data_IF_590629937172
#
_entry.id   IF_590629937172
#
_cell.length_a   1.000
_cell.length_b   1.000
_cell.length_c   1.000
_cell.angle_alpha   90.00
_cell.angle_beta   90.00
_cell.angle_gamma   90.00
#
_symmetry.space_group_name_H-M   'P 1'
#
loop_
_entity.id
_entity.type
_entity.pdbx_description
1 polymer ?
#
# COMPACT_ATOMS: atom_id res chain seq x y z
N UNK A 1 42.95 -40.14 63.97
CA UNK A 1 43.05 -38.97 62.90
C UNK A 1 42.19 -40.10 61.85
N UNK A 2 40.91 -39.17 61.60
CA UNK A 2 39.57 -39.21 61.02
C UNK A 2 39.60 -38.69 59.20
N UNK A 3 39.66 -39.38 58.07
CA UNK A 3 39.71 -39.06 56.99
C UNK A 3 38.24 -38.83 56.14
N UNK A 4 38.17 -37.68 56.21
CA UNK A 4 37.05 -36.97 55.32
C UNK A 4 36.88 -37.15 54.19
N UNK A 5 36.62 -37.87 53.67
CA UNK A 5 35.93 -38.18 52.11
C UNK A 5 35.22 -37.34 51.40
N UNK A 6 35.45 -36.30 50.26
CA UNK A 6 34.98 -35.28 49.86
C UNK A 6 33.88 -36.09 48.46
N UNK A 7 32.96 -36.17 48.38
CA UNK A 7 32.41 -36.82 47.47
C UNK A 7 31.58 -35.32 46.32
N UNK A 8 32.33 -35.22 45.28
CA UNK A 8 32.20 -34.24 44.83
C UNK A 8 30.97 -34.44 43.59
N UNK A 9 29.57 -33.66 43.88
CA UNK A 9 28.54 -34.20 43.19
C UNK A 9 28.68 -33.06 42.01
N UNK A 10 29.14 -33.57 40.57
CA UNK A 10 28.99 -32.95 39.56
C UNK A 10 27.53 -32.74 39.05
N UNK A 11 26.79 -31.73 39.02
CA UNK A 11 25.60 -30.88 38.10
C UNK A 11 25.98 -31.34 37.15
N UNK A 12 25.22 -31.67 36.25
CA UNK A 12 25.46 -32.26 34.63
C UNK A 12 23.93 -31.15 34.63
N UNK A 13 23.89 -29.76 34.39
CA UNK A 13 23.13 -28.78 33.32
C UNK A 13 22.84 -29.22 31.86
N UNK A 14 21.85 -29.61 31.85
CA UNK A 14 21.39 -30.17 30.49
C UNK A 14 20.49 -28.74 29.98
N UNK A 15 21.33 -27.89 29.09
CA UNK A 15 20.74 -26.84 28.23
C UNK A 15 19.78 -27.42 27.10
N UNK A 16 18.87 -27.18 27.54
CA UNK A 16 17.77 -27.42 26.42
C UNK A 16 17.92 -26.30 25.59
N UNK A 17 19.15 -26.32 24.16
CA UNK A 17 18.61 -25.33 23.53
C UNK A 17 17.43 -26.09 22.83
N UNK A 18 16.07 -24.98 22.68
CA UNK A 18 15.12 -24.52 21.95
C UNK A 18 15.78 -24.33 20.52
N UNK A 19 15.56 -24.80 19.85
CA UNK A 19 15.65 -24.65 18.22
C UNK A 19 14.64 -23.66 17.69
N UNK A 20 14.08 -22.17 17.61
CA UNK A 20 13.15 -21.69 17.58
C UNK A 20 13.58 -22.13 15.49
N UNK A 21 12.81 -22.84 15.42
CA UNK A 21 12.80 -23.35 13.72
C UNK A 21 11.50 -21.93 13.28
N UNK A 22 12.66 -21.24 12.52
CA UNK A 22 12.05 -19.87 11.98
C UNK A 22 10.71 -20.53 10.56
N UNK A 23 9.27 -20.91 11.42
CA UNK A 23 8.04 -21.14 10.79
C UNK A 23 7.71 -20.57 9.92
N UNK A 24 8.32 -21.23 8.59
CA UNK A 24 8.14 -20.27 7.35
C UNK A 24 6.31 -20.07 7.52
N UNK A 25 5.71 -18.96 7.15
CA UNK A 25 4.52 -18.28 7.43
C UNK A 25 3.75 -18.61 6.30
N UNK A 26 2.82 -19.43 6.44
CA UNK A 26 1.71 -19.87 5.24
C UNK A 26 1.68 -19.14 3.95
N UNK A 27 1.73 -19.25 2.88
CA UNK A 27 1.76 -18.18 2.31
C UNK A 27 0.28 -18.19 1.60
N UNK A 28 -0.23 -16.95 0.95
CA UNK A 28 -1.13 -17.04 -0.16
C UNK A 28 -0.79 -16.07 -1.31
N UNK A 29 -0.73 -16.99 -2.29
CA UNK A 29 -0.44 -16.32 -3.91
C UNK A 29 -1.75 -16.22 -4.59
N UNK A 30 -1.41 -14.85 -5.27
CA UNK A 30 -2.45 -14.67 -6.86
C UNK A 30 -0.99 -14.32 -7.77
N UNK A 31 -1.49 -15.12 -8.94
CA UNK A 31 -0.82 -15.23 -10.40
C UNK A 31 -1.93 -14.44 -11.47
N UNK A 32 -1.70 -13.70 -12.31
CA UNK A 32 -2.10 -12.49 -12.99
C UNK A 32 -1.53 -12.45 -13.99
N UNK A 33 -2.18 -12.13 -15.50
CA UNK A 33 -1.32 -11.65 -16.79
C UNK A 33 -0.97 -10.28 -17.02
N UNK A 34 -1.48 -9.30 -15.62
CA UNK A 34 -2.03 -7.99 -15.44
C UNK A 34 -2.98 -7.41 -16.16
N UNK A 35 -3.96 -8.33 -16.81
CA UNK A 35 -5.43 -7.81 -17.38
C UNK A 35 -6.41 -7.27 -16.93
N UNK A 36 -6.35 -6.62 -16.42
CA UNK A 36 -8.07 -5.98 -15.95
C UNK A 36 -9.35 -6.77 -16.06
N UNK A 37 -10.49 -6.91 -15.51
CA UNK A 37 -11.54 -7.59 -15.76
C UNK A 37 -12.46 -6.57 -16.59
N UNK A 38 -12.16 -5.85 -16.88
CA UNK A 38 -12.88 -4.17 -17.62
C UNK A 38 -12.11 -3.97 -18.10
N UNK A 39 -12.55 -2.88 -19.77
CA UNK A 39 -11.86 -2.48 -20.53
C UNK A 39 -10.93 -1.10 -19.75
N UNK A 40 -9.75 -1.09 -20.44
CA UNK A 40 -9.08 -0.28 -19.83
C UNK A 40 -9.05 1.12 -20.96
N UNK A 41 -9.02 2.29 -20.54
CA UNK A 41 -8.35 3.55 -20.87
C UNK A 41 -7.77 3.12 -22.42
N UNK A 42 -7.84 3.90 -23.58
CA UNK A 42 -6.87 3.77 -24.27
C UNK A 42 -6.41 4.65 -24.32
N UNK A 43 -4.69 3.88 -24.42
CA UNK A 43 -3.57 4.25 -24.31
C UNK A 43 -3.01 3.83 -25.60
N UNK A 44 -2.01 4.49 -26.16
CA UNK A 44 -0.87 5.58 -25.36
C UNK A 44 -1.85 6.96 -25.48
N UNK A 45 -1.82 7.72 -24.95
CA UNK A 45 -2.71 9.28 -24.74
C UNK A 45 -1.41 10.49 -24.36
N UNK A 46 -1.78 11.57 -24.47
CA UNK A 46 -0.84 12.65 -24.05
C UNK A 46 0.27 12.94 -22.57
N UNK A 47 -1.15 12.41 -21.48
CA UNK A 47 -0.66 12.19 -20.24
C UNK A 47 -0.12 10.81 -19.69
N UNK A 48 0.13 9.81 -20.99
CA UNK A 48 0.06 8.34 -20.02
C UNK A 48 1.14 8.14 -21.80
N UNK A 49 2.39 8.17 -22.18
CA UNK A 49 2.94 7.12 -23.62
C UNK A 49 3.01 5.87 -23.67
N UNK A 50 2.60 5.75 -22.25
CA UNK A 50 3.17 3.71 -22.15
C UNK A 50 1.81 3.30 -23.13
N UNK A 51 2.13 1.73 -24.01
CA UNK A 51 1.67 0.66 -24.38
C UNK A 51 1.06 -0.37 -23.37
N UNK A 52 -0.30 -0.51 -23.11
CA UNK A 52 -0.58 -1.79 -22.78
C UNK A 52 0.57 -3.33 -22.82
N UNK A 53 1.09 -4.22 -22.20
CA UNK A 53 1.65 -5.40 -21.86
C UNK A 53 0.75 -6.27 -21.10
N UNK A 54 0.65 -7.28 -21.53
CA UNK A 54 0.29 -8.66 -20.46
C UNK A 54 1.70 -8.29 -19.90
N UNK A 55 1.88 -9.13 -18.84
CA UNK A 55 2.68 -9.44 -17.42
C UNK A 55 2.70 -11.16 -17.03
N UNK A 56 3.47 -11.22 -16.28
CA UNK A 56 3.22 -12.83 -15.73
C UNK A 56 3.83 -12.15 -14.18
N UNK A 57 2.61 -11.83 -13.27
CA UNK A 57 2.52 -11.22 -12.03
C UNK A 57 2.50 -12.79 -11.20
N UNK A 58 3.94 -12.97 -10.43
CA UNK A 58 3.34 -13.47 -8.94
C UNK A 58 2.89 -12.61 -7.44
N UNK A 59 2.57 -12.76 -7.20
CA UNK A 59 2.32 -12.09 -5.48
C UNK A 59 1.91 -13.01 -4.47
N UNK A 60 2.54 -13.27 -3.65
CA UNK A 60 2.62 -14.19 -2.58
C UNK A 60 2.77 -13.11 -1.01
N UNK A 61 1.79 -13.53 0.01
CA UNK A 61 1.88 -13.10 1.10
C UNK A 61 1.13 -13.94 2.18
N UNK A 62 1.63 -13.32 3.37
CA UNK A 62 1.30 -14.10 4.58
C UNK A 62 -0.30 -14.42 4.78
N UNK A 63 -0.91 -16.04 4.67
CA UNK A 63 -2.47 -16.35 4.81
C UNK A 63 -2.59 -16.18 6.38
N UNK A 64 -2.15 -15.71 7.18
CA UNK A 64 -2.35 -15.13 8.83
C UNK A 64 -1.31 -14.17 8.93
N UNK A 65 -2.10 -13.07 8.29
CA UNK A 65 -1.51 -11.72 8.79
C UNK A 65 -1.24 -11.26 10.18
N UNK A 66 -0.15 -10.89 10.20
CA UNK A 66 0.03 -10.68 12.47
C UNK A 66 0.35 -8.63 12.30
N UNK A 67 -0.55 -8.25 12.76
CA UNK A 67 -0.34 -6.89 13.35
C UNK A 67 1.21 -6.19 14.21
N UNK A 68 1.68 -5.63 13.59
CA UNK A 68 3.19 -5.25 14.76
C UNK A 68 2.59 -3.81 15.59
N UNK A 69 3.60 -3.80 16.41
CA UNK A 69 3.61 -2.28 17.29
C UNK A 69 3.70 -0.74 16.28
N UNK A 70 4.67 -0.99 15.19
CA UNK A 70 5.00 -0.07 14.58
C UNK A 70 4.42 -0.48 13.26
N UNK A 71 4.23 1.06 12.45
CA UNK A 71 3.91 0.78 11.04
C UNK A 71 5.03 1.16 10.32
N UNK A 72 4.54 0.73 9.05
CA UNK A 72 6.18 1.46 7.56
C UNK A 72 5.58 1.79 6.97
N UNK A 73 5.83 2.98 5.98
CA UNK A 73 5.37 3.41 5.17
C UNK A 73 5.86 2.69 3.78
N UNK A 74 5.35 2.36 2.73
CA UNK A 74 5.84 1.78 1.15
C UNK A 74 5.01 2.99 -0.05
N UNK A 75 6.19 3.42 -0.50
CA UNK A 75 6.04 4.07 -1.23
C UNK A 75 5.34 3.31 -3.20
N UNK A 76 5.49 2.35 -3.11
CA UNK A 76 5.11 1.26 -4.39
C UNK A 76 3.91 0.70 -4.10
N UNK A 77 3.92 -0.42 -4.56
CA UNK A 77 2.72 -1.63 -5.18
C UNK A 77 2.32 -2.27 -3.10
N UNK A 78 1.09 -1.13 -2.54
CA UNK A 78 0.48 -1.59 -1.20
C UNK A 78 0.07 -2.69 -1.11
N UNK A 79 -0.67 -2.97 -2.29
CA UNK A 79 -1.59 -4.67 -2.50
C UNK A 79 -2.14 -4.83 -3.86
N UNK A 80 -2.74 -5.82 -4.11
CA UNK A 80 -3.32 -6.49 -4.95
C UNK A 80 -4.70 -6.53 -5.03
N UNK A 81 -5.03 -6.43 -6.08
CA UNK A 81 -6.61 -7.03 -6.12
C UNK A 81 -7.30 -8.50 -6.17
N UNK A 82 -8.21 -8.84 -6.11
CA UNK A 82 -8.61 -10.24 -6.65
C UNK A 82 -8.45 -10.75 -8.02
N UNK A 83 -8.22 -9.97 -8.73
CA UNK A 83 -8.15 -10.01 -9.96
C UNK A 83 -6.37 -10.24 -10.46
N UNK A 84 -5.62 -9.39 -9.67
CA UNK A 84 -4.07 -9.34 -9.57
C UNK A 84 -3.59 -8.30 -10.18
N UNK A 85 -4.33 -7.07 -10.34
CA UNK A 85 -3.91 -5.83 -10.66
C UNK A 85 -3.18 -5.29 -9.27
N UNK A 86 -2.18 -4.31 -9.45
CA UNK A 86 -1.52 -4.01 -8.49
C UNK A 86 -2.38 -2.57 -7.84
N UNK A 87 -2.41 -2.36 -6.72
CA UNK A 87 -2.50 -1.44 -5.70
C UNK A 87 -1.52 -0.31 -5.97
N UNK A 88 -1.34 0.83 -5.77
CA UNK A 88 -0.52 1.58 -6.43
C UNK A 88 -1.28 3.33 -5.86
N UNK A 89 -1.36 3.55 -4.50
CA UNK A 89 -2.10 4.97 -4.46
C UNK A 89 -1.10 6.09 -4.86
N UNK A 90 0.33 5.89 -4.38
CA UNK A 90 1.02 6.85 -4.69
C UNK A 90 2.10 7.02 -6.09
N UNK A 91 2.28 8.05 -6.39
CA UNK A 91 3.67 8.11 -7.67
C UNK A 91 5.10 8.22 -7.80
N UNK A 92 5.79 8.06 -8.54
CA UNK A 92 7.10 8.40 -8.20
C UNK A 92 7.14 9.71 -8.86
N UNK A 93 6.28 10.61 -9.07
CA UNK A 93 6.93 12.32 -9.53
C UNK A 93 7.00 12.99 -8.49
N UNK A 94 7.55 13.86 -8.50
CA UNK A 94 7.89 14.90 -7.26
C UNK A 94 7.64 16.57 -7.71
N UNK A 95 7.24 17.17 -6.76
CA UNK A 95 7.16 18.52 -7.33
C UNK A 95 8.98 19.13 -8.13
N UNK A 96 8.86 19.58 -8.73
CA UNK A 96 10.51 19.99 -9.60
C UNK A 96 10.08 21.72 -10.29
N UNK A 97 10.41 22.38 -9.71
CA UNK A 97 10.18 24.13 -10.18
C UNK A 97 11.09 24.06 -11.81
N UNK A 98 12.12 23.06 -11.70
CA UNK A 98 13.27 23.18 -12.90
C UNK A 98 12.52 22.26 -14.05
N UNK A 99 12.20 21.65 -13.47
CA UNK A 99 11.11 20.91 -14.81
C UNK A 99 9.63 21.18 -15.51
N UNK A 100 10.24 21.67 -17.03
CA UNK A 100 9.13 21.77 -17.75
C UNK A 100 8.01 21.05 -17.08
N UNK A 101 7.73 20.00 -16.86
CA UNK A 101 6.36 19.66 -16.42
C UNK A 101 6.12 20.23 -14.85
N UNK A 102 6.69 20.82 -14.44
CA UNK A 102 6.75 21.14 -13.00
C UNK A 102 6.30 19.90 -12.43
N UNK A 103 7.63 18.80 -12.47
CA UNK A 103 7.64 17.31 -12.01
C UNK A 103 8.38 16.66 -12.19
N UNK A 104 9.48 15.43 -11.66
CA UNK A 104 10.45 14.88 -12.16
C UNK A 104 10.77 14.02 -11.14
N UNK A 105 11.24 13.08 -10.88
CA UNK A 105 12.11 11.88 -10.32
C UNK A 105 12.64 12.34 -8.70
N UNK A 106 13.36 13.26 -8.83
CA UNK A 106 13.54 14.39 -7.75
C UNK A 106 13.19 14.73 -6.42
N UNK A 107 13.19 13.92 -5.45
CA UNK A 107 12.40 13.90 -4.21
C UNK A 107 12.75 15.38 -3.45
N UNK A 108 13.98 16.11 -3.67
CA UNK A 108 14.48 17.34 -3.11
C UNK A 108 13.46 18.04 -2.60
N UNK A 109 11.96 18.22 -2.98
CA UNK A 109 11.06 18.99 -3.19
C UNK A 109 10.60 18.75 -1.83
N UNK A 110 10.26 17.46 -1.85
CA UNK A 110 9.97 16.66 -0.37
C UNK A 110 8.09 16.60 -0.71
N UNK A 111 7.57 17.16 -1.80
CA UNK A 111 6.09 17.15 -2.36
C UNK A 111 5.84 16.06 -3.27
N UNK A 112 5.31 15.71 -2.66
CA UNK A 112 5.42 14.01 -3.60
C UNK A 112 3.73 14.09 -4.38
N UNK A 113 3.55 14.08 -5.68
CA UNK A 113 2.47 14.43 -6.65
C UNK A 113 1.50 13.20 -6.06
N UNK A 114 0.03 13.54 -5.83
CA UNK A 114 -0.93 13.07 -6.24
C UNK A 114 -1.45 12.48 -7.94
N UNK A 115 -1.83 11.24 -7.86
CA UNK A 115 -2.14 11.23 -9.47
C UNK A 115 -4.03 11.43 -9.54
N UNK A 116 -4.69 10.81 -8.39
CA UNK A 116 -6.31 11.39 -8.00
C UNK A 116 -5.74 12.67 -7.34
N UNK A 117 -6.15 14.22 -8.33
CA UNK A 117 -6.53 15.24 -7.47
C UNK A 117 -7.76 15.62 -7.18
N UNK A 118 -8.58 16.79 -6.58
CA UNK A 118 -9.76 16.97 -6.26
C UNK A 118 -10.18 17.38 -7.43
N UNK A 119 -9.86 18.45 -8.18
CA UNK A 119 -10.39 18.33 -9.57
C UNK A 119 -9.73 17.65 -11.21
N UNK A 120 -8.95 16.71 -10.85
CA UNK A 120 -8.05 16.63 -12.09
C UNK A 120 -7.29 15.33 -11.89
N UNK A 121 -7.60 14.54 -13.16
CA UNK A 121 -6.77 13.21 -12.94
C UNK A 121 -5.19 13.35 -13.69
N UNK A 122 -4.26 13.66 -12.95
CA UNK A 122 -2.99 13.66 -13.96
C UNK A 122 -1.91 12.21 -14.48
N UNK A 123 -1.38 11.99 -15.53
CA UNK A 123 -0.63 10.93 -15.66
C UNK A 123 -1.15 10.05 -17.09
N UNK A 124 -2.48 10.60 -17.11
CA UNK A 124 -3.12 9.82 -18.09
C UNK A 124 -4.09 8.29 -17.55
N UNK A 125 -4.54 8.78 -16.21
CA UNK A 125 -5.68 7.92 -15.30
C UNK A 125 -6.91 7.76 -16.13
N UNK A 126 -7.41 6.77 -16.30
CA UNK A 126 -8.71 6.32 -16.84
C UNK A 126 -9.56 6.50 -16.08
N UNK A 127 -10.73 5.98 -16.74
CA UNK A 127 -12.40 6.23 -15.80
C UNK A 127 -12.15 4.81 -14.60
N UNK A 128 -11.85 3.89 -14.98
CA UNK A 128 -11.50 3.21 -13.75
C UNK A 128 -10.39 3.43 -12.76
N UNK A 129 -9.78 4.70 -12.59
CA UNK A 129 -9.01 5.28 -11.75
C UNK A 129 -8.24 4.60 -11.83
N UNK A 130 -7.00 4.00 -12.62
CA UNK A 130 -5.59 3.35 -13.27
C UNK A 130 -5.19 3.69 -14.24
N UNK A 131 -3.77 3.44 -14.36
CA UNK A 131 -2.97 3.65 -15.68
C UNK A 131 -1.98 2.79 -16.07
N UNK A 132 -1.30 3.24 -16.96
CA UNK A 132 0.04 2.17 -17.25
C UNK A 132 0.95 2.57 -16.78
N UNK A 133 1.96 1.81 -16.05
CA UNK A 133 3.51 2.22 -15.93
C UNK A 133 4.13 1.97 -17.11
N UNK A 134 5.60 2.62 -17.13
CA UNK A 134 6.56 2.47 -17.99
C UNK A 134 6.93 0.84 -18.70
N UNK A 135 6.30 -0.07 -17.86
CA UNK A 135 6.61 -1.26 -18.39
C UNK A 135 5.49 -2.03 -18.95
N UNK A 136 4.42 -0.67 -19.45
CA UNK A 136 2.88 -1.48 -19.44
C UNK A 136 2.03 -2.06 -18.78
N UNK A 137 2.22 -1.55 -17.45
CA UNK A 137 1.96 -2.19 -16.45
C UNK A 137 0.68 -1.59 -15.64
N UNK A 138 -0.34 -2.25 -15.90
CA UNK A 138 -1.66 -1.70 -15.44
C UNK A 138 -2.04 -1.92 -14.01
N UNK A 139 -2.58 -0.37 -13.06
CA UNK A 139 -2.49 -0.24 -11.73
C UNK A 139 -3.63 0.47 -11.39
N UNK A 140 -3.88 0.16 -9.99
CA UNK A 140 -4.73 1.61 -9.44
C UNK A 140 -4.59 2.71 -8.82
N UNK A 141 -4.47 3.87 -8.73
CA UNK A 141 -4.54 4.93 -7.69
C UNK A 141 -5.86 5.09 -6.93
N UNK A 142 -6.97 4.55 -7.27
CA UNK A 142 -8.04 5.06 -6.17
C UNK A 142 -9.03 3.83 -6.87
N UNK A 143 -9.97 3.12 -5.95
CA UNK A 143 -11.00 2.29 -6.61
C UNK A 143 -12.13 2.91 -6.58
N UNK A 144 -12.57 1.85 -7.41
CA UNK A 144 -13.96 1.62 -8.38
C UNK A 144 -14.61 0.69 -8.11
N UNK A 145 -16.15 0.95 -8.65
CA UNK A 145 -17.11 -0.37 -8.18
C UNK A 145 -16.72 -1.34 -9.00
N UNK A 146 -16.17 -1.47 -10.10
CA UNK A 146 -15.76 -2.33 -10.61
C UNK A 146 -14.84 -3.57 -10.07
N UNK A 147 -13.86 -2.94 -8.84
CA UNK A 147 -13.37 -3.79 -7.94
C UNK A 147 -14.46 -4.81 -6.96
N UNK A 148 -15.65 -4.12 -7.00
CA UNK A 148 -17.12 -4.90 -6.03
C UNK A 148 -17.62 -5.89 -7.38
N UNK A 149 -17.48 -7.42 -6.38
CA UNK A 149 -17.91 -8.44 -7.78
C UNK A 149 -19.28 -9.37 -6.95
N UNK A 150 -20.01 -9.67 -7.25
CA UNK A 150 -21.26 -10.60 -6.29
C UNK A 150 -21.50 -9.85 -5.21
N UNK A 151 -21.75 -8.39 -5.25
CA UNK A 151 -22.19 -7.90 -3.97
C UNK A 151 -20.95 -8.14 -2.61
N UNK A 152 -19.80 -8.63 -3.42
CA UNK A 152 -18.47 -8.76 -1.76
C UNK A 152 -17.28 -7.61 -1.61
N UNK A 153 -17.53 -6.90 -0.79
CA UNK A 153 -16.68 -5.78 -0.15
C UNK A 153 -15.27 -6.01 -0.36
N UNK A 154 -14.68 -7.27 -0.27
CA UNK A 154 -13.16 -7.78 -0.34
C UNK A 154 -12.72 -7.31 -2.12
N UNK A 155 -11.73 -6.55 -2.07
CA UNK A 155 -11.18 -6.03 -3.00
C UNK A 155 -10.02 -6.68 -3.88
N UNK A 156 -9.41 -6.99 -2.43
CA UNK A 156 -8.05 -7.69 -2.56
C UNK A 156 -7.19 -7.85 -1.16
N UNK A 157 -5.96 -8.21 -1.52
CA UNK A 157 -4.99 -8.41 0.17
C UNK A 157 -3.74 -7.57 -0.06
N UNK A 158 -3.58 -6.69 1.31
CA UNK A 158 -2.58 -5.85 1.06
C UNK A 158 -1.21 -6.65 1.09
N UNK A 159 -0.17 -6.09 1.12
CA UNK A 159 1.31 -6.63 0.69
C UNK A 159 1.71 -7.60 1.96
N UNK A 160 1.37 -7.25 3.16
CA UNK A 160 1.38 -8.10 4.31
C UNK A 160 0.18 -9.03 4.72
N UNK A 161 -0.73 -8.80 3.69
CA UNK A 161 -1.67 -10.11 3.86
C UNK A 161 -2.84 -9.53 4.05
N UNK A 162 -3.16 -8.59 4.95
CA UNK A 162 -4.31 -8.67 5.36
C UNK A 162 -5.46 -8.09 4.27
N UNK A 163 -6.95 -8.21 4.38
CA UNK A 163 -7.89 -7.86 3.57
C UNK A 163 -7.70 -6.63 3.20
N UNK A 164 -7.99 -5.85 1.78
CA UNK A 164 -8.17 -4.97 1.74
C UNK A 164 -9.97 -4.86 1.05
N UNK A 165 -10.63 -4.35 2.10
CA UNK A 165 -12.06 -4.19 1.50
C UNK A 165 -12.44 -2.83 0.96
N UNK A 166 -13.47 -2.36 0.10
CA UNK A 166 -14.15 -1.56 -0.17
C UNK A 166 -15.71 -1.59 -0.06
N UNK A 167 -16.05 -0.60 0.91
CA UNK A 167 -17.58 -0.64 1.27
C UNK A 167 -17.88 0.92 1.07
N UNK A 168 -18.49 1.28 -0.34
CA UNK A 168 -18.33 2.83 -0.57
C UNK A 168 -19.32 3.86 0.73
N UNK A 169 -19.06 4.85 0.78
CA UNK A 169 -19.59 5.35 1.77
C UNK A 169 -19.77 4.94 3.50
N UNK A 170 -19.06 3.88 4.00
CA UNK A 170 -19.30 3.30 5.08
C UNK A 170 -18.38 3.69 6.04
N UNK A 171 -16.90 4.03 5.78
CA UNK A 171 -16.15 4.68 6.61
C UNK A 171 -15.40 5.65 6.27
N UNK A 172 -15.36 6.55 7.05
CA UNK A 172 -14.41 7.91 6.69
C UNK A 172 -12.86 7.63 7.33
N UNK A 173 -12.13 7.96 6.24
CA UNK A 173 -11.52 8.36 6.26
C UNK A 173 -10.77 9.39 7.74
N UNK A 174 -9.72 9.10 8.79
CA UNK A 174 -8.86 10.21 9.36
C UNK A 174 -7.65 11.01 8.70
N UNK A 175 -7.93 11.03 7.19
CA UNK A 175 -6.43 11.87 6.92
C UNK A 175 -7.59 12.87 6.44
N UNK A 176 -6.81 14.27 6.57
CA UNK A 176 -7.58 15.41 6.07
C UNK A 176 -7.02 16.53 5.23
N UNK A 177 -7.44 17.16 4.68
CA UNK A 177 -6.93 18.05 3.97
C UNK A 177 -6.31 19.30 4.67
N UNK A 178 -5.11 19.29 5.22
CA UNK A 178 -4.69 20.74 5.53
C UNK A 178 -5.42 22.10 5.42
N UNK A 179 -5.27 22.96 6.73
CA UNK A 179 -6.11 24.67 6.40
C UNK A 179 -4.63 25.75 6.07
N UNK A 180 -5.19 26.31 5.13
CA UNK A 180 -3.97 27.75 4.94
C UNK A 180 -3.56 27.01 3.64
N UNK A 181 -1.94 28.05 3.64
CA UNK A 181 -1.43 28.00 2.70
C UNK A 181 0.20 26.84 3.02
N UNK A 182 0.77 26.54 1.87
CA UNK A 182 2.13 25.92 1.80
C UNK A 182 3.11 27.03 1.63
N UNK A 183 3.77 26.43 2.80
CA UNK A 183 5.19 27.33 3.48
C UNK A 183 6.00 27.10 2.68
N UNK A 184 6.46 26.35 1.53
CA UNK A 184 7.43 26.01 0.57
C UNK A 184 6.94 26.04 -0.89
N UNK A 185 7.57 26.20 -1.85
CA UNK A 185 7.25 26.14 -3.45
C UNK A 185 6.47 24.82 -3.80
N UNK A 186 5.43 24.60 -4.72
CA UNK A 186 4.57 25.96 -5.33
C UNK A 186 3.72 26.56 -3.76
N UNK A 187 4.17 27.33 -3.36
CA UNK A 187 3.37 28.30 -2.91
C UNK A 187 1.44 28.34 -2.84
N UNK A 188 0.72 28.66 -2.10
CA UNK A 188 -0.78 28.35 -2.40
C UNK A 188 -1.26 27.38 -1.48
N UNK A 189 -2.78 27.69 -1.30
CA UNK A 189 -3.60 26.85 -0.43
C UNK A 189 -2.98 25.46 -0.56
N UNK A 190 -3.28 24.88 0.70
CA UNK A 190 -3.42 23.63 0.46
C UNK A 190 -4.48 22.99 -0.70
N UNK A 191 -4.59 22.22 -1.76
CA UNK A 191 -5.49 21.65 -2.48
C UNK A 191 -5.52 20.08 -3.06
N UNK A 192 -4.52 19.13 -2.22
CA UNK A 192 -4.68 17.82 -2.25
C UNK A 192 -3.50 17.58 -3.39
N UNK A 193 -2.98 18.68 -4.29
CA UNK A 193 -1.85 17.92 -5.18
C UNK A 193 -0.87 17.55 -4.61
N UNK A 194 -0.70 17.34 -3.73
CA UNK A 194 0.74 16.83 -2.68
C UNK A 194 -0.01 15.70 -2.05
N UNK A 195 0.77 14.69 -1.34
CA UNK A 195 0.54 14.01 -0.80
C UNK A 195 0.65 14.52 1.21
N UNK A 196 1.51 15.47 0.92
CA UNK A 196 1.96 16.42 1.94
C UNK A 196 0.83 17.60 2.03
N UNK A 197 -0.04 17.80 1.01
CA UNK A 197 -1.06 18.49 1.77
C UNK A 197 -2.47 18.02 2.47
N UNK A 198 -2.15 16.89 2.80
CA UNK A 198 -2.78 16.20 3.82
C UNK A 198 -2.03 15.81 5.18
N UNK A 199 -3.16 15.28 6.38
CA UNK A 199 -2.67 15.26 7.91
C UNK A 199 -3.50 14.09 8.04
N UNK A 200 -2.79 13.68 8.51
CA UNK A 200 -3.97 12.27 9.61
C UNK A 200 -4.12 12.85 11.02
N UNK A 201 -5.30 13.17 11.34
CA UNK A 201 -5.69 13.31 12.25
C UNK A 201 -6.55 12.59 13.19
N UNK A 202 -5.89 11.86 14.29
CA UNK A 202 -6.53 10.45 15.55
C UNK A 202 -7.90 10.83 15.26
N UNK A 203 -8.84 10.18 14.86
CA UNK A 203 -10.03 9.65 15.38
C UNK A 203 -10.86 11.04 14.84
N UNK A 204 -10.54 11.64 13.88
CA UNK A 204 -11.84 12.57 13.22
C UNK A 204 -12.31 11.88 12.40
N UNK A 205 -11.81 10.35 12.28
CA UNK A 205 -12.98 9.14 11.72
C UNK A 205 -13.03 8.22 11.58
N UNK A 206 -13.09 6.98 11.07
CA UNK A 206 -13.43 5.77 11.74
C UNK A 206 -12.07 4.80 11.40
N UNK A 207 -11.17 5.38 10.90
CA UNK A 207 -9.80 4.49 10.32
C UNK A 207 -8.28 4.79 11.00
N UNK A 208 -7.95 3.97 10.85
CA UNK A 208 -6.04 4.38 11.37
C UNK A 208 -5.69 4.95 10.41
N UNK A 209 -4.11 5.29 10.77
CA UNK A 209 -3.12 6.06 9.91
C UNK A 209 -2.98 5.17 8.24
N UNK A 210 -3.38 3.91 8.66
CA UNK A 210 -3.17 2.79 7.65
C UNK A 210 -4.35 3.13 6.85
N UNK A 211 -5.20 3.64 7.38
CA UNK A 211 -6.85 3.40 6.48
C UNK A 211 -7.30 2.16 7.04
N UNK A 212 -6.76 1.62 8.18
CA UNK A 212 -7.20 0.13 9.08
C UNK A 212 -8.44 0.16 9.85
N UNK A 213 -8.81 -0.91 10.10
CA UNK A 213 -9.63 -0.76 11.50
C UNK A 213 -9.96 -2.11 11.89
N UNK A 214 -10.09 -2.51 12.89
CA UNK A 214 -10.81 -4.01 13.44
C UNK A 214 -12.19 -3.94 13.26
N UNK A 215 -12.85 -4.90 12.79
CA UNK A 215 -13.87 -5.04 12.40
C UNK A 215 -14.18 -6.48 12.36
N UNK A 216 -15.61 -7.21 12.97
CA UNK A 216 -15.75 -8.36 13.73
C UNK A 216 -14.36 -9.38 13.67
N UNK A 217 -13.69 -8.53 15.08
CA UNK A 217 -12.58 -9.26 15.44
C UNK A 217 -10.67 -9.48 14.74
N UNK A 218 -11.18 -9.08 13.47
CA UNK A 218 -10.50 -8.87 12.43
C UNK A 218 -9.84 -7.44 11.85
N UNK A 219 -8.34 -7.43 11.75
CA UNK A 219 -8.49 -6.04 11.32
C UNK A 219 -7.72 -6.23 10.01
N UNK A 220 -8.29 -5.38 9.03
CA UNK A 220 -8.77 -4.88 7.59
C UNK A 220 -8.17 -3.62 7.08
N UNK A 221 -7.85 -3.78 6.10
CA UNK A 221 -7.74 -2.04 5.32
C UNK A 221 -8.98 -1.97 4.75
N UNK A 222 -8.97 -0.72 4.79
CA UNK A 222 -10.45 -0.45 3.51
C UNK A 222 -9.87 0.81 2.77
N UNK A 223 -10.27 0.75 1.46
CA UNK A 223 -10.39 1.12 0.03
C UNK A 223 -11.07 2.45 0.92
N UNK A 224 -11.20 3.59 0.15
CA UNK A 224 -11.98 4.70 0.26
C UNK A 224 -11.94 6.08 -0.91
N UNK A 225 -13.25 6.44 -1.05
CA UNK A 225 -13.57 7.04 -2.17
C UNK A 225 -12.73 8.84 -2.04
N UNK A 226 -12.41 9.20 -0.71
CA UNK A 226 -11.49 10.37 -0.52
C UNK A 226 -9.75 9.61 -0.02
N UNK A 227 -9.03 10.64 -0.23
CA UNK A 227 -7.58 10.61 0.16
C UNK A 227 -7.54 9.73 1.76
N UNK A 228 -7.06 8.74 1.74
CA UNK A 228 -5.58 8.64 0.97
C UNK A 228 -5.81 7.29 0.19
N UNK A 229 -7.35 7.10 -0.37
CA UNK A 229 -7.93 6.11 -1.33
C UNK A 229 -7.84 4.55 -0.57
N UNK A 230 -6.36 4.11 -0.57
CA UNK A 230 -5.56 2.95 -0.55
C UNK A 230 -4.84 2.96 0.73
N UNK A 231 -4.53 1.64 1.48
CA UNK A 231 -3.62 1.78 2.20
C UNK A 231 -2.12 2.53 2.10
N UNK A 232 -1.32 2.89 2.35
CA UNK A 232 -0.41 3.85 2.00
C UNK A 232 0.67 3.34 3.39
N UNK A 233 0.26 2.59 4.41
CA UNK A 233 1.57 1.62 5.24
C UNK A 233 0.78 0.65 5.28
N UNK A 234 1.42 0.16 6.02
CA UNK A 234 1.37 -1.46 6.50
C UNK A 234 1.62 -1.77 8.03
N UNK A 235 0.98 -2.12 8.71
CA UNK A 235 0.94 -2.66 10.27
C UNK A 235 1.76 -4.27 10.40
N UNK A 236 1.96 -5.10 9.10
CA UNK A 236 2.19 -6.15 8.85
C UNK A 236 4.07 -6.29 8.42
N UNK A 237 4.39 -7.52 8.26
CA UNK A 237 5.02 -7.99 7.33
C UNK A 237 4.88 -8.01 6.24
N UNK A 238 5.85 -7.07 5.59
CA UNK A 238 5.63 -7.20 3.83
C UNK A 238 6.35 -8.02 3.17
N UNK A 239 5.80 -8.21 2.06
CA UNK A 239 6.00 -9.55 1.17
C UNK A 239 6.90 -8.78 0.09
N UNK A 240 8.13 -9.64 -0.07
CA UNK A 240 9.35 -8.99 -1.24
C UNK A 240 8.35 -8.45 -2.35
N UNK A 241 7.64 -9.83 -2.85
CA UNK A 241 7.39 -9.80 -4.55
C UNK A 241 6.43 -8.37 -4.55
N UNK A 242 5.51 -8.07 -3.87
CA UNK A 242 5.13 -6.53 -4.08
C UNK A 242 6.62 -5.51 -4.54
N UNK A 243 7.80 -5.68 -3.78
CA UNK A 243 8.98 -4.55 -4.14
C UNK A 243 9.33 -4.84 -5.70
N UNK A 244 9.45 -6.29 -6.38
CA UNK A 244 10.12 -6.69 -7.40
C UNK A 244 9.44 -6.02 -8.25
N UNK A 245 8.22 -5.82 -8.72
CA UNK A 245 7.32 -5.41 -9.64
C UNK A 245 7.90 -3.63 -10.38
N UNK A 246 8.36 -2.97 -9.08
CA UNK A 246 9.07 -1.85 -9.50
C UNK A 246 10.71 -2.05 -10.19
N UNK A 247 11.24 -3.05 -10.42
CA UNK A 247 12.66 -3.12 -11.11
C UNK A 247 12.46 -3.36 -12.43
#
# INVERSE_FOLDING_TARGET
MRKINYLAILFYSLIIIKSIGAQSSEQKCIISDGVPNHKIGQFPTKGNPNKFKKQNLRFCFPKKPVKRPTLRYIVSTVGVTLTGIPIRPGTAAWYDSSSPKKHSQNQSSGLNLEAIRPFEKIFGIDDYNGHLDFKGLYHYHKPNPSLLSNGQSLIGYAADGFEILYIPGKFKTSWRLKKGNRKIEPFGKYDGSFKEDYEFINGSGDLDECNGKLLDGKYRYFATNSFPFFPRCHWGNTSKDFRKINR
#
